data_IF_449902186666
#
_entry.id   IF_449902186666
#
_cell.length_a   1.000
_cell.length_b   1.000
_cell.length_c   1.000
_cell.angle_alpha   90.00
_cell.angle_beta   90.00
_cell.angle_gamma   90.00
#
_symmetry.space_group_name_H-M   'P 1'
#
loop_
_entity.id
_entity.type
_entity.pdbx_description
1 polymer ?
#
# COMPACT_ATOMS: atom_id res chain seq x y z
N UNK A 1 8.40 -0.68 -18.14
CA UNK A 1 8.71 -0.93 -16.82
C UNK A 1 9.38 -0.47 -15.52
N UNK A 2 8.98 0.62 -15.24
CA UNK A 2 9.14 1.89 -14.32
C UNK A 2 8.81 2.14 -12.43
N UNK A 3 7.28 1.54 -13.26
CA UNK A 3 6.89 1.43 -11.55
C UNK A 3 7.47 0.26 -10.27
N UNK A 4 7.62 0.89 -9.22
CA UNK A 4 7.94 0.20 -8.15
C UNK A 4 7.59 -0.98 -8.29
N UNK A 5 6.06 -1.34 -8.34
CA UNK A 5 5.66 -2.64 -8.09
C UNK A 5 5.99 -3.26 -9.27
N UNK A 6 6.20 -3.03 -10.77
CA UNK A 6 7.00 -3.83 -11.65
C UNK A 6 7.97 -4.06 -11.68
N UNK A 7 9.18 -3.81 -10.88
CA UNK A 7 10.57 -3.92 -10.45
C UNK A 7 10.72 -5.31 -9.11
N UNK A 8 9.78 -5.02 -8.65
CA UNK A 8 9.78 -6.23 -7.96
C UNK A 8 9.19 -7.49 -8.45
N UNK A 9 7.79 -7.32 -9.21
CA UNK A 9 7.72 -8.35 -9.58
C UNK A 9 8.55 -8.86 -10.77
N UNK A 10 9.71 -8.35 -11.51
CA UNK A 10 10.67 -8.64 -12.41
C UNK A 10 11.69 -9.14 -11.68
N UNK A 11 11.99 -8.89 -10.32
CA UNK A 11 12.81 -9.23 -8.92
C UNK A 11 12.22 -11.11 -8.45
N UNK A 12 11.36 -11.03 -8.63
CA UNK A 12 10.83 -12.06 -8.09
C UNK A 12 11.05 -13.44 -9.25
N UNK A 13 10.52 -13.15 -10.56
CA UNK A 13 10.21 -13.51 -11.58
C UNK A 13 11.88 -13.89 -12.17
N UNK A 14 12.94 -12.73 -11.83
CA UNK A 14 14.25 -13.03 -12.51
C UNK A 14 15.65 -14.40 -11.07
N UNK A 15 14.25 -13.97 -10.10
CA UNK A 15 14.88 -15.09 -8.60
C UNK A 15 14.03 -16.72 -8.98
N UNK A 16 13.30 -16.64 -9.42
CA UNK A 16 12.26 -18.07 -10.07
C UNK A 16 13.33 -18.82 -10.66
N UNK A 17 14.19 -17.59 -11.52
CA UNK A 17 14.72 -18.34 -12.83
C UNK A 17 16.24 -18.55 -12.57
N UNK A 18 16.63 -18.77 -10.88
CA UNK A 18 17.81 -19.24 -10.30
C UNK A 18 18.70 -18.13 -10.53
N UNK A 19 18.40 -16.84 -10.59
CA UNK A 19 19.19 -15.62 -10.18
C UNK A 19 19.58 -15.87 -8.89
N UNK A 20 20.64 -15.41 -7.80
CA UNK A 20 20.69 -15.19 -7.00
C UNK A 20 19.88 -13.48 -6.59
N UNK A 21 19.28 -13.46 -5.70
CA UNK A 21 18.60 -12.02 -5.15
C UNK A 21 19.60 -10.90 -5.17
N UNK A 22 20.30 -11.31 -5.22
CA UNK A 22 21.80 -9.95 -5.14
C UNK A 22 21.81 -9.55 -6.46
N UNK A 23 21.97 -10.35 -7.49
CA UNK A 23 22.48 -10.62 -9.16
C UNK A 23 20.85 -9.50 -9.57
N UNK A 24 19.61 -10.20 -8.97
CA UNK A 24 18.33 -9.91 -9.38
C UNK A 24 18.19 -8.28 -9.23
N UNK A 25 18.28 -8.01 -8.22
CA UNK A 25 18.56 -6.82 -7.77
C UNK A 25 19.08 -5.96 -8.47
N UNK A 26 20.69 -6.44 -9.13
CA UNK A 26 21.51 -5.33 -9.78
C UNK A 26 21.05 -5.27 -11.36
N UNK A 27 20.20 -6.37 -11.82
CA UNK A 27 20.10 -6.42 -13.10
C UNK A 27 18.61 -5.84 -13.20
N UNK A 28 17.50 -5.38 -12.03
CA UNK A 28 16.28 -4.49 -12.13
C UNK A 28 16.88 -3.05 -11.49
N UNK A 29 18.02 -2.49 -11.17
CA UNK A 29 18.02 -1.45 -10.47
C UNK A 29 17.43 -1.25 -9.12
N UNK A 30 17.38 -1.97 -8.42
CA UNK A 30 16.41 -2.25 -6.84
C UNK A 30 17.16 -2.36 -5.88
N UNK A 31 17.23 -1.27 -5.24
CA UNK A 31 18.28 -1.19 -3.95
C UNK A 31 17.34 -2.45 -3.42
N UNK A 32 18.60 -3.22 -2.27
CA UNK A 32 18.67 -4.64 -1.85
C UNK A 32 17.68 -4.42 -0.64
N UNK A 33 17.80 -3.58 0.16
CA UNK A 33 16.89 -2.41 1.40
C UNK A 33 15.38 -2.48 1.18
N UNK A 34 15.47 -2.07 -0.13
CA UNK A 34 14.29 -1.52 -0.73
C UNK A 34 13.05 -3.13 -0.86
N UNK A 35 13.60 -3.88 -1.76
CA UNK A 35 13.81 -5.17 -2.17
C UNK A 35 13.09 -5.86 -1.06
N UNK A 36 13.57 -6.16 0.29
CA UNK A 36 13.13 -7.10 1.50
C UNK A 36 11.82 -5.82 2.31
N UNK A 37 11.99 -4.77 2.03
CA UNK A 37 11.02 -3.72 2.87
C UNK A 37 9.61 -4.57 2.17
N UNK A 38 9.02 -5.08 3.40
CA UNK A 38 7.23 -4.90 3.64
C UNK A 38 6.62 -4.29 3.97
N UNK A 39 5.61 -3.83 3.36
CA UNK A 39 4.93 -2.77 3.47
C UNK A 39 4.18 -2.79 4.95
N UNK A 40 4.22 -1.99 5.63
CA UNK A 40 3.20 -2.20 6.80
C UNK A 40 1.74 -1.10 7.00
N UNK A 41 1.72 -0.29 5.88
CA UNK A 41 0.91 0.52 6.18
C UNK A 41 -0.60 0.30 5.62
N UNK A 42 -0.76 -0.45 4.34
CA UNK A 42 -1.94 -1.08 3.75
C UNK A 42 -2.56 -2.02 5.01
N UNK A 43 -1.69 -2.92 5.17
CA UNK A 43 -2.74 -3.71 6.70
C UNK A 43 -2.69 -2.81 7.44
N UNK A 44 -2.55 -2.23 7.94
CA UNK A 44 -3.05 -1.69 9.17
C UNK A 44 -3.87 -0.41 8.73
N UNK A 45 -4.16 -0.14 8.00
CA UNK A 45 -4.79 0.77 7.29
C UNK A 45 -7.04 0.26 6.36
N UNK A 46 -6.33 -1.47 6.44
CA UNK A 46 -7.72 -2.44 5.63
C UNK A 46 -8.76 -1.94 6.82
N UNK A 47 -8.63 -2.14 7.72
CA UNK A 47 -10.18 -2.01 9.13
C UNK A 47 -10.54 -0.77 8.75
N UNK A 48 -9.92 0.62 8.23
CA UNK A 48 -10.16 1.84 8.58
C UNK A 48 -11.06 1.85 6.91
N UNK A 49 -9.95 1.30 6.39
CA UNK A 49 -10.68 1.85 4.76
C UNK A 49 -12.04 0.82 4.75
N UNK A 50 -12.43 -0.54 5.50
CA UNK A 50 -13.35 -1.12 5.45
C UNK A 50 -14.82 -0.25 5.81
N UNK A 51 -14.64 0.30 6.86
CA UNK A 51 -15.06 1.03 8.04
C UNK A 51 -15.94 2.57 7.09
N UNK A 52 -15.09 3.10 6.23
CA UNK A 52 -15.27 3.97 5.79
C UNK A 52 -15.90 4.13 4.12
N UNK A 53 -15.34 2.80 3.68
CA UNK A 53 -16.66 2.01 2.82
C UNK A 53 -18.34 1.87 3.04
N UNK A 54 -18.10 1.29 4.23
CA UNK A 54 -19.47 1.48 5.10
C UNK A 54 -19.93 2.37 5.32
N UNK A 55 -19.76 3.34 5.63
CA UNK A 55 -19.99 4.67 6.30
C UNK A 55 -20.49 5.48 4.78
N UNK A 56 -20.08 5.38 3.85
CA UNK A 56 -20.08 6.37 2.68
C UNK A 56 -21.36 5.66 2.23
N UNK A 57 -21.65 4.50 2.27
CA UNK A 57 -22.83 3.96 1.46
C UNK A 57 -23.83 4.35 2.59
N UNK A 58 -23.37 4.48 4.04
CA UNK A 58 -25.04 4.88 4.90
C UNK A 58 -25.38 6.33 4.70
N UNK A 59 -23.58 7.43 4.22
CA UNK A 59 -24.12 8.68 4.49
C UNK A 59 -22.96 9.09 2.99
N UNK A 60 -23.77 9.41 1.56
CA UNK A 60 -22.81 9.34 0.52
C UNK A 60 -22.18 10.45 0.26
N UNK A 61 -22.88 11.97 1.18
CA UNK A 61 -22.55 13.21 0.61
C UNK A 61 -21.58 14.06 1.91
N UNK A 62 -21.10 13.02 2.99
CA UNK A 62 -20.24 13.21 3.94
C UNK A 62 -18.93 13.58 3.49
N UNK A 63 -18.14 14.86 3.30
CA UNK A 63 -17.15 14.64 3.66
C UNK A 63 -15.94 14.69 4.80
N UNK A 64 -14.68 14.65 4.58
CA UNK A 64 -14.30 14.04 5.42
C UNK A 64 -14.16 13.99 6.75
N UNK A 65 -14.29 15.52 7.87
CA UNK A 65 -14.62 16.33 8.56
C UNK A 65 -15.49 15.97 9.29
N UNK A 66 -17.52 15.48 8.41
CA UNK A 66 -17.87 14.64 8.74
C UNK A 66 -18.14 13.39 9.11
N UNK A 67 -17.35 13.16 8.26
CA UNK A 67 -17.22 11.17 8.29
C UNK A 67 -16.44 10.99 9.66
N UNK A 68 -14.92 11.84 9.60
CA UNK A 68 -14.50 11.43 10.88
C UNK A 68 -15.29 11.86 12.55
N UNK A 69 -16.10 12.63 12.80
CA UNK A 69 -17.07 12.70 13.58
C UNK A 69 -17.97 12.33 13.66
N UNK A 70 -18.49 11.61 12.76
CA UNK A 70 -19.47 10.07 12.55
C UNK A 70 -18.22 8.93 13.30
N UNK A 71 -17.50 8.72 12.79
CA UNK A 71 -16.60 7.00 13.26
C UNK A 71 -15.66 7.36 14.19
N UNK A 72 -15.82 8.68 14.72
CA UNK A 72 -14.63 8.66 15.97
C UNK A 72 -13.70 8.50 15.67
N UNK A 73 -13.26 9.18 14.34
CA UNK A 73 -12.02 8.92 13.86
C UNK A 73 -10.95 10.37 14.04
N UNK A 74 -9.60 10.50 13.81
CA UNK A 74 -9.31 11.71 13.37
C UNK A 74 -9.11 11.81 11.91
N UNK A 75 -9.62 13.13 11.85
CA UNK A 75 -9.99 13.64 10.73
C UNK A 75 -8.61 13.89 9.24
N UNK A 76 -7.55 13.63 9.83
CA UNK A 76 -6.17 13.43 9.32
C UNK A 76 -5.96 11.84 8.65
N UNK A 77 -6.63 11.02 9.23
CA UNK A 77 -6.90 9.50 9.12
C UNK A 77 -7.86 9.55 8.73
N UNK A 78 -9.14 10.18 8.46
CA UNK A 78 -9.94 9.85 6.73
C UNK A 78 -9.43 10.65 5.97
N UNK A 79 -8.96 11.83 5.82
CA UNK A 79 -8.26 12.51 4.95
C UNK A 79 -6.81 11.39 4.16
N UNK A 80 -6.30 10.64 4.34
CA UNK A 80 -4.94 10.01 4.08
C UNK A 80 -5.81 8.87 3.37
N UNK A 81 -6.32 8.05 3.45
CA UNK A 81 -7.09 6.94 2.86
C UNK A 81 -7.81 7.74 1.56
#
# INVERSE_FOLDING_TARGET
MSTPTGRREALEVLTRRGLSRRKACCYVGLSRRVAIYTLKQPEKDRRLGEQLIAAEQEAPRFGYRRMSTWLALGESRVRRM
#
